data_IF_753753032654
#
_entry.id   IF_753753032654
#
_cell.length_a   1.000
_cell.length_b   1.000
_cell.length_c   1.000
_cell.angle_alpha   90.00
_cell.angle_beta   90.00
_cell.angle_gamma   90.00
#
_symmetry.space_group_name_H-M   'P 1'
#
loop_
_entity.id
_entity.type
_entity.pdbx_description
1 polymer ?
#
# COMPACT_ATOMS: atom_id res chain seq x y z
N UNK A 1 -18.65 4.85 30.56
CA UNK A 1 -19.16 3.38 30.47
C UNK A 1 -17.67 2.54 29.43
N UNK A 2 -17.20 1.71 30.21
CA UNK A 2 -16.34 0.61 29.47
C UNK A 2 -17.11 -0.15 28.18
N UNK A 3 -17.36 -0.25 26.57
CA UNK A 3 -16.92 -1.09 25.74
C UNK A 3 -17.12 -2.34 25.79
N UNK A 4 -17.82 -3.44 25.77
CA UNK A 4 -17.73 -4.59 25.69
C UNK A 4 -16.54 -4.99 25.17
N UNK A 5 -16.00 -5.87 25.21
CA UNK A 5 -15.27 -6.29 24.28
C UNK A 5 -15.76 -7.23 23.63
N UNK A 6 -14.96 -7.15 22.24
CA UNK A 6 -15.95 -7.65 20.49
C UNK A 6 -14.73 -8.12 19.61
N UNK A 7 -14.44 -9.51 19.85
CA UNK A 7 -13.61 -10.05 18.26
C UNK A 7 -14.20 -10.08 16.97
N UNK A 8 -13.29 -9.66 15.95
CA UNK A 8 -13.74 -10.09 14.70
C UNK A 8 -12.69 -10.63 14.60
N UNK A 9 -13.13 -11.49 13.03
CA UNK A 9 -12.46 -12.81 12.53
C UNK A 9 -11.90 -11.77 10.83
N UNK A 10 -10.63 -11.11 10.19
CA UNK A 10 -10.25 -10.52 9.12
C UNK A 10 -9.31 -11.86 8.20
N UNK A 11 -8.97 -11.05 7.64
CA UNK A 11 -8.04 -11.82 7.21
C UNK A 11 -6.53 -11.65 7.16
N UNK A 12 -5.46 -12.66 7.59
CA UNK A 12 -3.89 -12.03 8.16
C UNK A 12 -4.14 -12.06 6.83
N UNK A 13 -2.84 -11.02 6.58
CA UNK A 13 -1.77 -10.82 5.31
C UNK A 13 -0.55 -10.63 5.50
N UNK A 14 -0.19 -9.64 6.75
CA UNK A 14 0.90 -9.78 7.18
C UNK A 14 1.20 -9.76 8.69
N UNK A 15 2.06 -10.90 8.92
CA UNK A 15 2.53 -11.50 10.65
C UNK A 15 2.68 -10.63 11.41
N UNK A 16 2.56 -10.80 13.10
CA UNK A 16 2.60 -9.71 14.07
C UNK A 16 1.73 -9.34 14.95
N UNK A 17 1.93 -9.05 15.87
CA UNK A 17 0.92 -8.59 16.90
C UNK A 17 1.16 -7.40 17.43
N UNK A 18 0.16 -6.02 16.85
CA UNK A 18 0.00 -5.34 18.08
C UNK A 18 -0.93 -4.97 18.66
N UNK A 19 -0.50 -4.03 19.60
CA UNK A 19 -1.51 -3.42 20.62
C UNK A 19 -1.02 -2.02 21.03
N UNK A 20 -2.62 -1.45 20.41
CA UNK A 20 -2.33 0.02 20.52
C UNK A 20 -3.96 0.61 20.66
N UNK A 21 -3.76 2.08 20.27
CA UNK A 21 -4.89 3.13 20.32
C UNK A 21 -4.99 3.09 18.61
N UNK A 22 -6.05 3.33 18.14
CA UNK A 22 -6.62 3.35 16.37
C UNK A 22 -7.06 4.69 16.67
N UNK A 23 -6.17 4.79 15.32
CA UNK A 23 -6.26 5.77 14.49
C UNK A 23 -7.37 5.48 12.81
N UNK A 24 -8.14 6.15 12.67
CA UNK A 24 -9.01 5.78 11.91
C UNK A 24 -8.40 6.81 10.45
N UNK A 25 -8.11 6.07 9.61
CA UNK A 25 -7.90 6.92 8.20
C UNK A 25 -9.37 7.08 7.56
N UNK A 26 -9.91 8.16 7.49
CA UNK A 26 -11.00 8.33 5.99
C UNK A 26 -10.21 7.72 4.91
N UNK A 27 -10.37 7.09 4.44
CA UNK A 27 -10.29 6.93 2.58
C UNK A 27 -10.34 8.54 2.36
N UNK A 28 -9.81 8.86 1.75
CA UNK A 28 -9.72 9.56 0.28
C UNK A 28 -9.91 9.07 -0.88
N UNK A 29 -10.08 7.73 -1.09
CA UNK A 29 -10.61 6.70 -1.66
C UNK A 29 -11.80 7.15 -2.41
N UNK A 30 -12.97 7.58 -1.68
CA UNK A 30 -14.13 8.03 -2.06
C UNK A 30 -13.83 9.42 -2.49
N UNK A 31 -13.81 9.40 -3.62
CA UNK A 31 -14.43 10.91 -4.40
C UNK A 31 -15.37 11.43 -4.35
N UNK A 32 -15.49 12.50 -3.01
CA UNK A 32 -17.07 12.68 -2.83
C UNK A 32 -17.57 13.63 -4.00
N UNK A 33 -18.50 13.76 -4.34
CA UNK A 33 -19.52 14.01 -5.38
C UNK A 33 -19.17 15.52 -5.27
N UNK A 34 -18.10 16.05 -6.14
CA UNK A 34 -18.38 18.11 -5.51
C UNK A 34 -20.29 17.98 -6.17
N UNK A 35 -20.62 19.04 -5.51
CA UNK A 35 -22.23 19.89 -6.29
C UNK A 35 -21.38 20.37 -7.36
N UNK A 36 -22.60 19.85 -8.67
CA UNK A 36 -22.53 20.28 -10.16
C UNK A 36 -22.49 21.69 -10.24
N UNK A 37 -21.34 22.35 -9.94
CA UNK A 37 -21.73 23.61 -10.80
C UNK A 37 -21.06 24.09 -12.19
N UNK A 38 -22.09 25.16 -12.77
CA UNK A 38 -21.85 25.60 -14.07
C UNK A 38 -20.53 26.68 -14.22
N UNK A 39 -19.86 26.73 -15.01
CA UNK A 39 -18.92 27.78 -15.26
C UNK A 39 -19.49 28.93 -16.02
N UNK A 40 -19.39 30.27 -15.76
CA UNK A 40 -19.35 31.12 -17.33
C UNK A 40 -18.51 30.90 -17.75
N UNK A 41 -18.50 31.46 -19.47
CA UNK A 41 -18.07 30.94 -20.58
C UNK A 41 -16.65 32.04 -20.48
N UNK A 42 -16.39 32.42 -19.85
CA UNK A 42 -15.37 33.42 -19.34
C UNK A 42 -14.18 32.98 -18.72
N UNK A 43 -14.79 32.13 -17.68
CA UNK A 43 -14.16 30.84 -16.08
C UNK A 43 -13.45 30.26 -17.06
N UNK A 44 -13.72 29.55 -18.22
CA UNK A 44 -12.90 28.14 -18.66
C UNK A 44 -11.77 28.42 -18.53
N UNK A 45 -10.80 29.19 -19.17
CA UNK A 45 -9.27 29.20 -19.06
C UNK A 45 -8.66 29.50 -17.43
N UNK A 46 -9.66 30.18 -16.75
CA UNK A 46 -9.19 30.44 -15.47
C UNK A 46 -8.75 28.77 -14.74
N UNK A 47 -10.17 28.11 -14.70
CA UNK A 47 -10.35 26.83 -14.52
C UNK A 47 -9.70 25.40 -14.99
N UNK A 48 -9.13 25.67 -16.05
CA UNK A 48 -7.95 24.86 -17.02
C UNK A 48 -6.73 25.16 -16.20
N UNK A 49 -6.59 26.41 -15.81
CA UNK A 49 -5.17 26.65 -15.35
C UNK A 49 -5.01 26.14 -14.16
N UNK A 50 -6.14 26.08 -13.21
CA UNK A 50 -6.31 25.32 -11.72
C UNK A 50 -6.31 24.00 -12.21
N UNK A 51 -6.81 23.56 -12.84
CA UNK A 51 -6.59 21.96 -13.26
C UNK A 51 -5.36 21.84 -13.20
N UNK A 52 -4.70 22.22 -14.56
CA UNK A 52 -3.61 22.05 -14.79
C UNK A 52 -2.38 21.89 -13.69
N UNK A 53 -2.88 22.95 -12.71
CA UNK A 53 -1.52 23.97 -11.57
C UNK A 53 -1.53 22.35 -10.96
N UNK A 54 -2.89 21.91 -10.24
CA UNK A 54 -3.20 20.83 -9.39
C UNK A 54 -2.73 19.48 -9.89
N UNK A 55 -2.83 19.26 -11.29
CA UNK A 55 -1.88 18.01 -12.41
C UNK A 55 -0.43 17.98 -11.91
N UNK A 56 0.28 19.17 -11.76
CA UNK A 56 1.35 19.33 -12.04
C UNK A 56 2.12 19.15 -10.71
N UNK A 57 1.18 19.61 -9.84
CA UNK A 57 1.60 19.65 -8.07
C UNK A 57 1.27 18.04 -7.63
N UNK A 58 -0.11 17.12 -7.98
CA UNK A 58 0.17 16.27 -8.34
C UNK A 58 1.12 14.95 -8.64
N UNK A 59 1.97 15.52 -9.87
CA UNK A 59 3.04 14.90 -10.41
C UNK A 59 4.45 14.90 -9.42
N UNK A 60 4.42 16.09 -9.16
CA UNK A 60 5.56 16.62 -8.26
C UNK A 60 5.47 15.71 -6.88
N UNK A 61 4.46 15.90 -6.06
CA UNK A 61 4.39 15.08 -5.08
C UNK A 61 4.81 13.33 -4.88
N UNK A 62 3.93 12.73 -6.61
CA UNK A 62 3.99 11.38 -6.43
C UNK A 62 5.31 11.15 -7.03
N UNK A 63 6.28 12.04 -7.75
CA UNK A 63 7.65 11.56 -7.84
C UNK A 63 8.55 11.81 -6.49
N UNK A 64 8.42 12.63 -5.53
CA UNK A 64 8.97 12.85 -4.17
C UNK A 64 8.86 11.82 -3.80
N UNK A 65 7.37 11.34 -4.02
CA UNK A 65 7.02 9.75 -2.82
C UNK A 65 7.92 8.85 -3.62
N UNK A 66 7.67 8.57 -4.91
CA UNK A 66 8.59 7.37 -5.44
C UNK A 66 9.90 7.57 -4.73
N UNK A 67 10.90 8.31 -5.02
CA UNK A 67 12.24 8.54 -4.13
C UNK A 67 12.55 8.10 -3.31
N UNK A 68 11.23 8.68 -2.13
CA UNK A 68 11.38 8.36 -0.91
C UNK A 68 11.33 6.91 -0.56
N UNK A 69 10.76 6.36 -1.24
CA UNK A 69 10.33 4.85 -1.38
C UNK A 69 11.76 4.19 -1.86
N UNK A 70 11.66 4.27 -2.48
CA UNK A 70 12.90 4.12 -3.76
C UNK A 70 14.33 4.12 -3.01
N UNK A 71 14.34 5.25 -2.01
CA UNK A 71 15.56 5.11 -0.90
C UNK A 71 15.10 4.18 0.39
N UNK A 72 14.27 3.73 0.82
CA UNK A 72 13.62 2.96 1.84
C UNK A 72 13.63 1.66 1.86
N UNK A 73 13.26 1.41 0.54
CA UNK A 73 11.91 0.16 0.29
C UNK A 73 12.77 -0.24 -0.79
N UNK A 74 12.79 -1.87 -1.23
CA UNK A 74 12.52 -2.24 -2.36
C UNK A 74 12.26 -1.60 -3.71
N UNK A 75 12.82 -1.76 -4.62
CA UNK A 75 12.22 -1.18 -6.37
C UNK A 75 10.97 -1.41 -6.60
N UNK A 76 10.04 -2.58 -6.43
CA UNK A 76 8.99 -2.99 -6.70
C UNK A 76 7.84 -2.39 -6.23
N UNK A 77 8.08 -1.86 -4.79
CA UNK A 77 7.17 -0.97 -4.16
C UNK A 77 7.26 0.48 -4.43
N UNK A 78 7.83 0.89 -5.55
CA UNK A 78 7.85 2.11 -5.89
C UNK A 78 7.26 2.10 -7.34
N UNK A 79 7.35 0.70 -7.88
CA UNK A 79 6.87 0.57 -9.35
C UNK A 79 5.13 0.39 -9.38
N UNK A 80 4.59 1.03 -8.32
CA UNK A 80 3.17 1.39 -7.86
C UNK A 80 3.14 2.72 -8.67
N UNK A 81 3.92 3.88 -7.68
CA UNK A 81 4.01 5.25 -8.31
C UNK A 81 4.45 5.26 -9.87
N UNK A 82 4.70 4.98 -10.36
CA UNK A 82 5.19 4.77 -11.93
C UNK A 82 4.00 4.66 -12.71
N UNK A 83 2.95 3.61 -12.34
CA UNK A 83 2.19 3.93 -12.57
C UNK A 83 0.73 4.74 -12.39
N UNK A 84 0.47 5.18 -11.08
CA UNK A 84 0.16 6.54 -11.08
C UNK A 84 0.98 7.61 -11.60
N UNK A 85 2.14 8.11 -11.73
CA UNK A 85 2.15 9.21 -12.75
C UNK A 85 1.83 8.86 -14.30
N UNK A 86 1.59 7.45 -14.98
CA UNK A 86 1.50 7.29 -15.73
C UNK A 86 0.20 7.83 -16.36
N UNK A 87 -0.83 7.71 -15.04
CA UNK A 87 -2.20 8.00 -15.07
C UNK A 87 -2.70 9.56 -14.89
N UNK A 88 -1.52 10.44 -14.29
CA UNK A 88 -1.79 11.91 -14.18
C UNK A 88 -1.55 12.42 -15.61
N UNK A 89 -0.51 11.79 -16.01
CA UNK A 89 -0.47 11.89 -17.69
C UNK A 89 -1.21 11.59 -18.83
N UNK A 90 -2.00 10.70 -18.54
CA UNK A 90 -2.61 10.14 -19.79
C UNK A 90 -3.58 10.78 -20.28
N UNK A 91 -3.33 10.86 -21.50
CA UNK A 91 -4.24 12.08 -22.45
C UNK A 91 -5.61 11.61 -22.59
N UNK A 92 -6.20 10.13 -22.32
CA UNK A 92 -7.52 9.96 -22.50
C UNK A 92 -7.98 10.66 -21.02
N UNK A 93 -7.59 10.39 -20.06
CA UNK A 93 -7.97 10.63 -18.83
C UNK A 93 -8.01 12.17 -18.65
N UNK A 94 -7.12 12.88 -18.52
CA UNK A 94 -6.54 14.46 -19.08
C UNK A 94 -7.95 15.09 -19.81
N UNK A 95 -7.68 14.40 -21.15
CA UNK A 95 -8.77 15.10 -22.26
C UNK A 95 -10.05 14.97 -22.03
N UNK A 96 -10.39 14.01 -20.98
CA UNK A 96 -11.83 13.95 -20.66
C UNK A 96 -12.04 15.15 -19.80
N UNK A 97 -11.36 15.25 -18.52
CA UNK A 97 -11.63 16.20 -17.72
C UNK A 97 -11.37 17.93 -18.29
N UNK A 98 -10.54 18.04 -18.97
CA UNK A 98 -10.82 19.33 -20.08
C UNK A 98 -12.22 19.13 -20.83
N UNK A 99 -12.35 18.39 -21.35
CA UNK A 99 -13.74 18.21 -22.14
C UNK A 99 -14.66 18.60 -21.37
N UNK A 100 -14.96 18.16 -20.36
CA UNK A 100 -15.96 18.67 -19.29
C UNK A 100 -15.97 20.30 -18.63
N UNK A 101 -14.83 20.63 -18.51
CA UNK A 101 -14.36 21.70 -18.53
C UNK A 101 -14.67 22.85 -19.58
N UNK A 102 -14.74 22.37 -20.98
CA UNK A 102 -14.30 23.23 -22.02
C UNK A 102 -16.22 23.00 -23.04
N UNK A 103 -16.46 22.28 -22.58
CA UNK A 103 -17.91 21.85 -23.78
C UNK A 103 -19.24 22.14 -22.38
N UNK A 104 -19.05 20.73 -21.24
CA UNK A 104 -20.04 21.04 -20.00
C UNK A 104 -20.35 21.85 -19.56
N UNK A 105 -19.09 22.99 -19.26
CA UNK A 105 -18.87 24.21 -18.49
C UNK A 105 -18.75 23.73 -17.11
N UNK A 106 -18.28 22.67 -16.72
CA UNK A 106 -18.25 22.14 -15.23
C UNK A 106 -16.78 22.92 -14.30
N UNK A 107 -16.89 22.62 -13.40
CA UNK A 107 -15.83 23.16 -12.75
C UNK A 107 -14.77 22.17 -12.40
N UNK A 108 -13.50 22.55 -12.32
CA UNK A 108 -12.36 21.47 -12.47
C UNK A 108 -12.64 20.14 -11.32
N UNK A 109 -13.33 20.18 -10.50
CA UNK A 109 -13.56 19.44 -9.18
C UNK A 109 -14.14 18.26 -10.10
N UNK A 110 -16.03 18.76 -10.41
CA UNK A 110 -17.20 18.35 -10.92
C UNK A 110 -16.78 17.63 -12.38
N UNK A 111 -15.88 18.00 -13.32
CA UNK A 111 -14.95 17.71 -14.56
C UNK A 111 -14.29 16.33 -14.50
N UNK A 112 -13.10 16.44 -12.92
CA UNK A 112 -12.15 15.32 -12.80
C UNK A 112 -13.05 14.19 -11.96
N UNK A 113 -14.12 14.10 -10.94
CA UNK A 113 -15.15 13.56 -10.74
C UNK A 113 -15.82 12.42 -11.13
N UNK A 114 -16.38 13.09 -12.76
CA UNK A 114 -17.03 12.40 -13.50
C UNK A 114 -16.25 11.72 -14.65
N UNK A 115 -14.81 12.37 -14.89
CA UNK A 115 -14.10 11.50 -15.54
C UNK A 115 -13.18 10.62 -15.09
N UNK A 116 -13.26 10.17 -13.46
CA UNK A 116 -12.49 9.45 -12.88
C UNK A 116 -13.48 8.48 -12.63
N UNK A 117 -14.72 9.00 -12.18
CA UNK A 117 -15.84 7.09 -11.89
C UNK A 117 -15.84 6.89 -13.55
N UNK A 118 -16.08 7.57 -14.65
CA UNK A 118 -16.64 6.34 -15.55
C UNK A 118 -15.31 6.16 -15.83
N UNK A 119 -13.66 6.21 -15.79
CA UNK A 119 -13.07 5.23 -15.78
C UNK A 119 -12.76 4.44 -15.28
N UNK A 120 -12.94 4.17 -13.34
CA UNK A 120 -12.88 3.48 -13.09
C UNK A 120 -14.28 2.55 -12.76
N UNK A 121 -15.23 2.87 -13.69
CA UNK A 121 -16.43 2.01 -13.87
C UNK A 121 -16.06 1.12 -15.05
N UNK A 122 -15.58 1.72 -16.24
CA UNK A 122 -15.29 1.06 -17.03
C UNK A 122 -13.89 -0.18 -16.64
N UNK A 123 -12.67 -0.26 -15.94
CA UNK A 123 -12.04 -1.00 -15.33
C UNK A 123 -12.73 -2.18 -14.26
N UNK A 124 -13.56 -1.79 -13.50
CA UNK A 124 -14.42 -2.50 -13.05
C UNK A 124 -15.44 -3.34 -13.77
N UNK A 125 -15.82 -3.55 -14.69
CA UNK A 125 -16.47 -4.09 -15.74
C UNK A 125 -15.51 -5.27 -16.11
N UNK A 126 -14.28 -5.02 -15.76
CA UNK A 126 -12.81 -6.03 -16.28
C UNK A 126 -13.14 -7.44 -15.78
N UNK A 127 -12.91 -9.11 -16.61
CA UNK A 127 -13.29 -10.05 -16.00
C UNK A 127 -11.69 -10.20 -15.23
N UNK A 128 -10.56 -9.44 -15.37
CA UNK A 128 -8.95 -9.30 -15.25
C UNK A 128 -8.95 -8.79 -13.96
N UNK A 129 -8.78 -9.21 -12.59
CA UNK A 129 -8.08 -8.40 -11.60
C UNK A 129 -7.34 -7.42 -11.39
N UNK A 130 -6.47 -8.24 -12.08
CA UNK A 130 -5.11 -7.02 -11.86
C UNK A 130 -5.84 -5.86 -12.85
N UNK A 131 -6.53 -5.68 -13.90
CA UNK A 131 -7.12 -4.09 -14.68
C UNK A 131 -8.30 -4.02 -13.43
N UNK A 132 -9.03 -4.74 -12.45
CA UNK A 132 -10.17 -4.17 -11.89
C UNK A 132 -9.43 -3.13 -10.89
N UNK A 133 -8.29 -3.38 -10.40
CA UNK A 133 -7.19 -2.66 -9.38
C UNK A 133 -6.81 -1.29 -9.60
N UNK A 134 -6.76 -1.35 -10.92
CA UNK A 134 -6.35 -0.02 -11.81
C UNK A 134 -7.69 0.93 -11.70
N UNK A 135 -8.97 0.35 -11.53
CA UNK A 135 -10.13 1.33 -11.23
C UNK A 135 -10.02 2.17 -9.56
N UNK A 136 -9.57 1.44 -8.91
CA UNK A 136 -8.75 2.05 -7.63
C UNK A 136 -7.77 2.90 -7.97
N UNK A 137 -6.44 2.99 -8.77
CA UNK A 137 -5.68 3.55 -9.14
C UNK A 137 -5.93 4.93 -9.51
N UNK A 138 -6.87 5.23 -10.31
CA UNK A 138 -7.87 6.13 -10.93
C UNK A 138 -8.24 7.26 -9.92
N UNK A 139 -8.99 6.37 -9.27
CA UNK A 139 -9.53 7.07 -7.54
C UNK A 139 -8.73 7.75 -6.71
N UNK A 140 -7.45 7.20 -6.68
CA UNK A 140 -6.13 7.64 -6.22
C UNK A 140 -5.72 8.60 -6.13
N UNK A 141 -5.14 8.95 -7.54
CA UNK A 141 -4.83 9.66 -8.48
C UNK A 141 -5.58 10.70 -8.53
N UNK A 142 -6.71 10.69 -8.93
CA UNK A 142 -7.93 11.64 -8.87
C UNK A 142 -8.12 12.32 -7.45
N UNK A 143 -8.47 11.69 -6.31
CA UNK A 143 -8.29 11.90 -4.71
C UNK A 143 -7.82 13.13 -4.66
N UNK A 144 -5.91 12.50 -5.00
CA UNK A 144 -5.35 13.36 -4.78
C UNK A 144 -4.90 14.93 -5.76
N UNK A 145 -5.32 14.81 -7.20
CA UNK A 145 -5.88 16.01 -7.70
C UNK A 145 -6.92 16.72 -7.29
N UNK A 146 -7.85 15.99 -6.98
CA UNK A 146 -9.23 17.20 -6.07
C UNK A 146 -8.54 17.80 -4.60
N UNK A 147 -7.66 16.88 -4.07
CA UNK A 147 -7.05 17.67 -3.21
C UNK A 147 -6.64 18.78 -3.24
N UNK A 148 -5.75 19.26 -4.11
CA UNK A 148 -4.91 19.80 -4.59
C UNK A 148 -5.97 21.27 -5.33
N UNK A 149 -6.75 21.06 -5.72
CA UNK A 149 -7.78 21.46 -6.28
C UNK A 149 -8.47 22.65 -5.21
N UNK A 150 -8.48 22.03 -4.21
CA UNK A 150 -9.38 22.23 -2.94
C UNK A 150 -8.25 23.44 -2.31
N UNK A 151 -6.99 23.59 -2.18
CA UNK A 151 -6.11 24.11 -1.74
C UNK A 151 -5.90 23.77 0.41
N UNK A 152 -6.79 22.12 -0.17
CA UNK A 152 -6.51 21.71 1.37
C UNK A 152 -5.23 21.23 1.48
N UNK A 153 -4.44 21.45 2.05
CA UNK A 153 -3.25 21.73 2.26
C UNK A 153 -3.44 20.02 3.06
N UNK A 154 -2.23 19.58 2.22
CA UNK A 154 -1.96 17.94 3.04
C UNK A 154 -1.64 18.16 4.01
N UNK A 155 -2.42 17.90 5.07
CA UNK A 155 -2.19 17.48 6.83
C UNK A 155 -1.17 16.58 6.79
N UNK A 156 -0.02 16.33 6.73
CA UNK A 156 0.71 15.42 7.12
C UNK A 156 -0.41 14.71 8.30
N UNK A 157 -0.29 13.72 8.36
CA UNK A 157 -1.39 12.83 9.45
C UNK A 157 0.01 12.69 10.91
N UNK A 158 0.08 13.65 11.50
CA UNK A 158 0.42 14.10 12.69
C UNK A 158 -0.19 13.12 13.59
N UNK A 159 0.90 11.76 14.13
CA UNK A 159 0.70 10.89 14.99
C UNK A 159 1.33 11.39 15.71
N UNK A 160 1.18 11.82 17.82
CA UNK A 160 1.67 12.43 18.30
C UNK A 160 1.83 10.86 19.37
N UNK A 161 0.97 9.55 19.02
CA UNK A 161 1.27 8.65 19.32
C UNK A 161 1.45 7.35 18.63
N UNK A 162 2.00 6.19 18.92
CA UNK A 162 2.15 4.87 17.99
C UNK A 162 0.49 4.62 18.13
N UNK A 163 -0.06 4.03 17.15
CA UNK A 163 -1.54 4.41 16.41
C UNK A 163 -1.61 2.74 15.29
N UNK A 164 -2.58 1.81 15.57
CA UNK A 164 -3.28 1.11 14.70
C UNK A 164 -4.02 1.85 13.62
N UNK A 165 -3.53 1.64 12.38
CA UNK A 165 -4.30 2.14 11.45
C UNK A 165 -5.64 1.76 11.12
N UNK A 166 -6.72 1.82 10.92
CA UNK A 166 -7.87 1.03 10.32
C UNK A 166 -8.89 2.19 9.48
N UNK A 167 -9.04 1.83 8.15
CA UNK A 167 -9.70 2.49 7.14
C UNK A 167 -10.24 1.57 5.78
N UNK A 168 -11.17 1.68 5.19
CA UNK A 168 -11.95 1.14 4.55
C UNK A 168 -10.97 0.69 3.00
N UNK A 169 -9.99 1.75 2.76
CA UNK A 169 -8.21 1.17 2.09
C UNK A 169 -7.72 2.24 2.31
N UNK A 170 -6.05 1.53 2.32
CA UNK A 170 -5.24 2.23 2.40
C UNK A 170 -4.77 2.37 0.81
N UNK A 171 -4.28 4.09 0.25
CA UNK A 171 -3.65 4.37 -1.05
C UNK A 171 -2.10 4.05 -0.45
N UNK A 172 -1.43 3.63 -1.53
CA UNK A 172 -0.18 3.87 -1.78
C UNK A 172 0.44 4.98 -0.90
N UNK A 173 -0.56 6.04 -1.70
CA UNK A 173 -0.08 7.59 -1.50
C UNK A 173 0.16 8.14 0.37
N UNK A 174 -1.46 7.62 0.98
CA UNK A 174 -1.60 7.41 2.45
C UNK A 174 -0.81 7.07 3.03
N UNK A 175 -0.26 5.69 2.82
CA UNK A 175 0.79 4.99 3.44
C UNK A 175 2.02 6.11 3.50
N UNK A 176 2.43 6.42 2.43
CA UNK A 176 4.30 7.14 2.16
C UNK A 176 3.90 8.56 2.95
N UNK A 177 2.79 8.69 3.39
CA UNK A 177 2.82 10.04 4.34
C UNK A 177 2.76 9.60 5.42
N UNK A 178 2.71 8.24 6.05
CA UNK A 178 2.46 8.03 7.79
C UNK A 178 3.50 7.67 7.95
N UNK A 179 4.02 8.80 9.06
CA UNK A 179 5.67 8.24 10.03
C UNK A 179 5.34 6.77 10.41
N UNK A 180 6.05 6.09 9.80
CA UNK A 180 6.77 4.75 9.92
C UNK A 180 6.67 4.19 11.53
N UNK A 181 7.62 5.10 12.17
CA UNK A 181 8.13 4.57 13.42
C UNK A 181 6.76 5.05 14.47
N UNK A 182 5.38 5.34 14.10
CA UNK A 182 4.63 5.50 15.04
C UNK A 182 3.15 4.91 14.17
N UNK A 183 3.30 4.08 13.21
CA UNK A 183 2.58 2.97 12.86
C UNK A 183 2.83 1.94 13.66
N UNK A 184 1.96 1.16 14.24
CA UNK A 184 1.68 0.18 14.83
C UNK A 184 0.82 -1.45 14.11
N UNK A 185 0.42 -1.42 13.00
CA UNK A 185 0.07 -2.18 11.95
C UNK A 185 -1.55 -1.52 11.48
N UNK A 186 -1.82 -2.25 10.76
CA UNK A 186 -2.98 -2.02 9.43
C UNK A 186 -4.15 -3.25 9.95
N UNK A 187 -5.20 -2.21 9.44
CA UNK A 187 -6.52 -3.36 9.35
C UNK A 187 -7.62 -2.01 8.61
N UNK A 188 -7.84 -3.21 7.31
CA UNK A 188 -8.67 -2.82 6.55
C UNK A 188 -9.92 -3.85 6.09
N UNK A 189 -11.33 -2.66 5.35
CA UNK A 189 -11.92 -3.30 4.85
C UNK A 189 -11.86 -4.07 3.87
N UNK A 190 -11.25 -3.07 2.62
CA UNK A 190 -10.89 -3.58 1.65
C UNK A 190 -9.78 -4.52 1.04
N UNK A 191 -9.54 -5.22 0.34
CA UNK A 191 -8.80 -5.91 -0.18
C UNK A 191 -7.80 -7.63 0.11
N UNK A 192 -7.01 -7.93 -0.71
CA UNK A 192 -6.70 -9.65 -1.19
C UNK A 192 -5.23 -9.53 -0.28
N UNK A 193 -4.86 -10.81 -0.43
CA UNK A 193 -3.19 -10.80 -0.03
C UNK A 193 -2.29 -10.55 -0.49
N UNK A 194 -2.75 -10.13 -1.28
CA UNK A 194 -1.50 -9.49 -2.64
C UNK A 194 -2.06 -7.59 -2.82
N UNK A 195 -3.02 -6.72 -2.63
CA UNK A 195 -3.70 -5.86 -2.35
C UNK A 195 -2.02 -4.87 -1.58
N UNK A 196 -2.29 -3.65 -2.10
CA UNK A 196 -1.41 -2.52 -1.65
C UNK A 196 -0.55 -2.80 -0.72
N UNK A 197 -2.12 -2.34 0.52
CA UNK A 197 -1.17 -2.73 1.87
C UNK A 197 -0.61 -3.51 2.47
N UNK A 198 -0.86 -4.93 1.92
CA UNK A 198 -1.08 -6.19 2.49
C UNK A 198 0.82 -6.09 2.39
N UNK A 199 1.14 -5.64 1.02
CA UNK A 199 2.51 -5.46 0.43
C UNK A 199 3.41 -4.37 1.19
N UNK A 200 2.53 -3.81 1.52
CA UNK A 200 3.24 -2.48 2.22
C UNK A 200 3.70 -2.90 3.89
N UNK A 201 2.49 -3.26 4.43
CA UNK A 201 2.58 -4.03 5.60
C UNK A 201 4.12 -4.60 6.08
N UNK A 202 4.13 -5.97 5.19
CA UNK A 202 4.90 -7.09 4.70
C UNK A 202 6.65 -6.66 4.97
N UNK A 203 6.26 -5.70 3.78
CA UNK A 203 7.83 -4.26 3.70
C UNK A 203 8.00 -3.70 4.97
N UNK A 204 7.36 -3.23 5.44
CA UNK A 204 7.60 -2.37 6.41
C UNK A 204 7.69 -3.37 7.58
N UNK A 205 7.59 -4.36 7.54
CA UNK A 205 7.16 -5.60 8.43
C UNK A 205 6.35 -5.41 9.94
N UNK A 206 5.16 -4.92 9.29
CA UNK A 206 4.00 -4.83 10.53
C UNK A 206 2.78 -5.42 10.16
N UNK A 207 2.18 -6.09 11.33
CA UNK A 207 0.95 -6.84 11.63
C UNK A 207 -0.07 -6.02 10.63
N UNK A 208 -0.94 -6.93 9.72
CA UNK A 208 -2.45 -6.33 9.02
C UNK A 208 -2.88 -7.47 8.76
N UNK A 209 -4.35 -6.96 8.47
CA UNK A 209 -5.63 -8.19 8.06
C UNK A 209 -6.27 -7.15 6.67
N UNK A 210 -6.41 -7.69 6.52
CA UNK A 210 -7.91 -6.91 5.03
C UNK A 210 -9.28 -7.71 5.45
N UNK A 211 -10.42 -7.40 4.90
CA UNK A 211 -11.51 -8.14 4.73
C UNK A 211 -12.32 -7.42 6.33
N UNK A 212 -12.00 -6.43 7.05
CA UNK A 212 -12.71 -6.45 8.20
C UNK A 212 -14.39 -5.72 7.81
N UNK A 213 -15.33 -6.08 8.80
CA UNK A 213 -16.63 -5.61 9.00
C UNK A 213 -16.73 -3.78 8.29
N UNK A 214 -17.17 -3.34 6.78
CA UNK A 214 -17.50 -2.28 6.21
C UNK A 214 -17.73 -0.85 7.93
N UNK A 215 -18.50 -1.39 8.61
CA UNK A 215 -18.85 -0.40 9.36
C UNK A 215 -17.96 -0.39 11.30
N UNK A 216 -17.30 -1.20 11.01
CA UNK A 216 -16.02 -0.92 11.54
C UNK A 216 -14.99 0.43 12.02
N UNK A 217 -14.67 0.45 10.97
CA UNK A 217 -13.95 2.08 10.65
C UNK A 217 -14.93 2.82 11.18
N UNK A 218 -16.40 3.03 10.91
CA UNK A 218 -16.78 4.21 11.75
C UNK A 218 -17.44 3.92 12.41
N UNK A 219 -17.56 2.43 13.87
CA UNK A 219 -17.76 2.35 15.03
C UNK A 219 -16.86 2.54 16.31
N UNK A 220 -15.75 2.84 15.69
CA UNK A 220 -14.15 3.01 16.57
C UNK A 220 -14.25 4.71 16.46
N UNK A 221 -13.39 4.82 18.08
CA UNK A 221 -12.86 5.95 18.39
C UNK A 221 -11.58 6.27 18.51
N UNK A 222 -10.80 7.30 18.30
CA UNK A 222 -9.26 7.31 18.70
C UNK A 222 -9.18 6.81 20.49
N UNK A 223 -10.29 6.86 20.43
CA UNK A 223 -9.81 6.44 22.51
C UNK A 223 -10.22 4.58 22.35
N UNK A 224 -10.30 3.70 21.87
CA UNK A 224 -10.65 3.01 21.69
C UNK A 224 -9.10 1.98 21.53
N UNK A 225 -9.01 0.72 22.02
CA UNK A 225 -7.78 0.06 22.32
C UNK A 225 -8.06 -0.81 21.05
N UNK A 226 -7.13 -1.61 20.83
CA UNK A 226 -6.88 -2.04 19.65
C UNK A 226 -5.98 -3.20 19.76
N UNK A 227 -6.38 -4.95 19.38
CA UNK A 227 -5.20 -6.08 19.25
C UNK A 227 -5.44 -6.67 17.91
N UNK A 228 -4.49 -6.55 16.58
CA UNK A 228 -4.63 -6.96 15.83
C UNK A 228 -3.39 -8.02 15.96
N UNK A 229 -4.14 -9.32 15.42
CA UNK A 229 -3.29 -10.06 15.49
C UNK A 229 -3.27 -10.75 13.68
N UNK A 230 -1.95 -10.29 13.63
CA UNK A 230 -1.92 -10.81 11.83
C UNK A 230 -1.12 -11.90 11.20
N UNK A 231 -1.41 -13.00 12.55
CA UNK A 231 -1.05 -14.59 12.14
C UNK A 231 -2.28 -15.06 12.12
N UNK A 232 -3.10 -14.81 12.96
CA UNK A 232 -4.87 -15.22 12.76
C UNK A 232 -5.79 -14.46 12.29
N UNK A 233 -5.71 -13.63 11.94
CA UNK A 233 -6.36 -12.76 11.15
C UNK A 233 -7.51 -11.72 12.36
N UNK A 234 -6.88 -12.18 13.62
CA UNK A 234 -8.18 -11.53 14.76
C UNK A 234 -7.85 -10.13 15.04
N UNK A 235 -8.61 -9.80 15.26
CA UNK A 235 -9.03 -8.28 15.57
C UNK A 235 -10.25 -8.19 16.91
N UNK A 236 -9.19 -7.25 18.27
CA UNK A 236 -10.03 -8.01 19.63
C UNK A 236 -10.31 -6.09 19.77
N UNK A 237 -10.90 -5.57 20.41
CA UNK A 237 -11.32 -4.05 20.01
C UNK A 237 -12.28 -3.99 21.93
N UNK A 238 -11.48 -3.24 22.52
CA UNK A 238 -11.35 -3.21 23.99
C UNK A 238 -11.35 -4.34 24.53
N UNK A 239 -10.47 -5.27 24.57
CA UNK A 239 -9.49 -5.98 25.39
C UNK A 239 -9.78 -5.86 27.17
N UNK A 240 -10.45 -6.68 27.22
CA UNK A 240 -9.89 -6.93 29.03
C UNK A 240 -8.57 -7.04 29.49
N UNK A 241 -8.44 -6.28 30.40
CA UNK A 241 -7.00 -6.78 31.41
C UNK A 241 -6.23 -7.96 30.59
N UNK A 242 -6.85 -9.33 31.13
CA UNK A 242 -6.50 -10.69 30.97
C UNK A 242 -6.06 -10.70 29.55
N UNK A 243 -6.99 -9.87 28.43
CA UNK A 243 -7.15 -10.49 27.21
C UNK A 243 -5.44 -9.55 26.98
N UNK A 244 -5.47 -8.47 26.73
CA UNK A 244 -3.67 -7.81 26.81
C UNK A 244 -3.07 -8.52 27.54
N UNK A 245 -2.78 -8.76 28.38
CA UNK A 245 -2.15 -8.88 28.79
C UNK A 245 -1.37 -10.58 28.75
N UNK A 246 -2.63 -10.81 28.13
CA UNK A 246 -2.11 -12.93 27.15
C UNK A 246 -1.45 -12.28 25.95
N UNK A 247 -2.20 -11.42 25.03
CA UNK A 247 -1.10 -11.09 23.67
C UNK A 247 -0.30 -10.41 23.95
N UNK A 248 0.25 -10.17 25.17
CA UNK A 248 1.83 -8.93 25.03
C UNK A 248 2.61 -9.94 25.07
N UNK A 249 2.31 -11.25 26.27
CA UNK A 249 3.02 -12.19 26.41
C UNK A 249 3.04 -13.01 25.01
N UNK A 250 2.44 -13.46 24.39
CA UNK A 250 2.25 -13.79 22.76
C UNK A 250 3.05 -12.61 22.17
N UNK A 251 3.26 -11.50 22.04
CA UNK A 251 4.01 -10.60 20.73
C UNK A 251 5.40 -10.57 21.73
N UNK A 252 5.73 -11.02 22.95
CA UNK A 252 7.19 -10.93 23.27
C UNK A 252 7.44 -12.28 23.12
N UNK A 253 7.29 -13.31 23.00
CA UNK A 253 7.41 -15.11 22.60
C UNK A 253 7.66 -14.54 21.46
N UNK A 254 6.72 -13.99 20.19
CA UNK A 254 7.36 -14.10 18.91
C UNK A 254 8.21 -13.20 18.81
N UNK A 255 8.39 -12.35 19.35
CA UNK A 255 9.98 -11.29 18.82
C UNK A 255 10.88 -12.05 19.54
N UNK A 256 10.77 -12.65 20.82
CA UNK A 256 12.20 -13.28 21.09
C UNK A 256 12.66 -14.67 20.40
N UNK A 257 11.22 -15.53 19.54
CA UNK A 257 11.75 -16.44 18.63
C UNK A 257 11.84 -15.70 16.99
N UNK A 258 11.98 -14.64 16.54
CA UNK A 258 11.89 -14.10 15.82
C UNK A 258 13.97 -13.64 15.62
N UNK A 259 14.11 -12.91 17.83
CA UNK A 259 15.72 -12.46 17.64
C UNK A 259 16.43 -13.34 17.35
N UNK A 260 16.11 -14.84 18.04
CA UNK A 260 16.75 -16.23 17.90
C UNK A 260 17.16 -16.67 17.05
N UNK A 261 16.00 -16.51 15.80
CA UNK A 261 16.72 -16.76 14.76
C UNK A 261 17.29 -16.73 13.75
N UNK A 262 17.18 -14.84 13.89
CA UNK A 262 18.27 -14.23 13.53
C UNK A 262 19.59 -14.10 14.59
N UNK A 263 20.19 -14.46 15.22
CA UNK A 263 20.92 -15.06 15.69
C UNK A 263 21.68 -16.17 14.89
N UNK A 264 20.41 -17.42 14.75
CA UNK A 264 21.12 -18.49 14.07
C UNK A 264 21.13 -18.53 12.67
N UNK A 265 20.70 -17.63 12.39
CA UNK A 265 21.09 -17.00 10.91
C UNK A 265 23.14 -17.33 10.45
N UNK A 266 23.77 -16.84 11.41
CA UNK A 266 24.96 -16.73 11.70
C UNK A 266 25.52 -18.16 11.83
N UNK A 267 25.04 -18.86 12.22
CA UNK A 267 25.36 -20.51 12.92
C UNK A 267 25.81 -21.34 11.65
N UNK A 268 26.99 -22.06 11.34
CA UNK A 268 27.15 -22.93 10.44
C UNK A 268 26.11 -23.73 10.14
N UNK A 269 25.47 -24.75 9.20
CA UNK A 269 24.01 -25.53 8.85
C UNK A 269 25.05 -26.59 8.53
N UNK A 270 25.08 -27.47 9.79
CA UNK A 270 25.74 -28.74 10.22
C UNK A 270 24.73 -29.52 11.47
N UNK A 271 24.74 -30.70 10.90
CA UNK A 271 24.02 -31.55 11.86
C UNK A 271 24.40 -32.10 13.12
N UNK A 272 24.09 -32.45 14.02
CA UNK A 272 24.82 -32.88 15.84
C UNK A 272 25.66 -33.89 15.12
N UNK A 273 25.96 -34.59 14.05
CA UNK A 273 27.11 -35.25 14.00
C UNK A 273 28.28 -34.76 12.61
N UNK A 274 27.98 -33.87 12.57
CA UNK A 274 29.16 -32.80 12.35
C UNK A 274 29.02 -32.77 10.43
N UNK A 275 27.95 -33.03 9.78
CA UNK A 275 27.80 -33.33 8.67
C UNK A 275 27.16 -31.80 7.85
N UNK A 276 27.62 -31.27 7.19
CA UNK A 276 27.34 -29.75 6.49
C UNK A 276 26.13 -29.64 5.60
N UNK A 277 25.45 -29.05 5.92
CA UNK A 277 24.41 -28.65 4.72
C UNK A 277 24.28 -27.73 4.17
N UNK A 278 23.71 -27.87 2.50
CA UNK A 278 23.94 -26.84 1.96
C UNK A 278 22.97 -26.22 2.17
N UNK A 279 22.75 -24.35 2.75
CA UNK A 279 21.47 -23.87 3.00
C UNK A 279 21.20 -23.16 1.42
N UNK A 280 20.40 -22.90 0.37
CA UNK A 280 20.32 -22.13 -0.62
C UNK A 280 19.06 -21.90 -0.52
N UNK A 281 18.66 -20.99 -1.20
CA UNK A 281 17.41 -19.93 -0.65
C UNK A 281 17.00 -20.15 -2.44
N UNK A 282 15.23 -19.99 -2.64
CA UNK A 282 14.78 -19.60 -4.03
C UNK A 282 14.59 -18.11 -3.86
N UNK A 283 14.99 -17.26 -5.12
CA UNK A 283 14.58 -16.63 -5.77
C UNK A 283 13.89 -16.03 -6.53
N UNK A 284 12.67 -15.23 -6.14
CA UNK A 284 11.55 -15.12 -7.37
C UNK A 284 12.27 -14.18 -8.44
N UNK A 285 12.62 -12.98 -7.93
CA UNK A 285 13.01 -11.50 -8.70
C UNK A 285 14.51 -11.03 -8.44
N UNK A 286 15.17 -10.89 -9.31
CA UNK A 286 16.76 -10.10 -9.32
C UNK A 286 16.56 -9.24 -8.54
N UNK A 287 15.90 -8.20 -8.13
CA UNK A 287 15.61 -7.32 -7.03
C UNK A 287 15.93 -7.61 -5.38
N UNK A 288 15.68 -9.10 -5.29
CA UNK A 288 15.56 -9.91 -3.89
C UNK A 288 16.83 -10.46 -3.37
N UNK A 289 18.14 -10.04 -4.28
CA UNK A 289 19.43 -10.88 -3.97
C UNK A 289 19.60 -10.60 -2.78
N UNK A 290 19.45 -9.09 -2.25
CA UNK A 290 20.43 -8.78 -1.16
C UNK A 290 19.44 -9.09 0.06
N UNK A 291 18.18 -10.02 0.14
CA UNK A 291 17.36 -10.54 1.34
C UNK A 291 18.01 -12.09 0.90
N UNK A 292 18.54 -12.60 -0.01
CA UNK A 292 19.17 -13.68 -0.25
C UNK A 292 20.93 -13.84 0.42
N UNK A 293 21.20 -12.89 0.59
CA UNK A 293 22.54 -12.96 1.26
C UNK A 293 22.53 -12.59 2.37
N UNK A 294 21.33 -11.87 2.82
CA UNK A 294 20.82 -11.54 4.22
C UNK A 294 20.23 -12.84 5.17
N UNK A 295 19.62 -13.98 4.52
CA UNK A 295 19.06 -14.66 4.74
C UNK A 295 20.20 -15.97 5.35
N UNK A 296 21.40 -15.88 5.27
CA UNK A 296 22.57 -17.01 5.62
C UNK A 296 22.96 -18.11 4.16
N UNK A 297 22.17 -17.54 3.77
CA UNK A 297 21.77 -19.33 2.61
C UNK A 297 23.38 -19.05 2.02
N UNK A 298 23.98 -20.26 1.95
CA UNK A 298 25.33 -20.35 0.77
C UNK A 298 25.05 -19.98 -0.96
N UNK A 299 23.62 -19.77 -1.16
CA UNK A 299 23.76 -18.98 -2.94
C UNK A 299 22.26 -19.33 -3.20
N UNK A 300 21.82 -19.14 -4.38
CA UNK A 300 20.62 -19.58 -5.32
C UNK A 300 20.66 -20.63 -5.59
N UNK A 301 19.16 -21.32 -5.06
CA UNK A 301 19.24 -22.74 -4.83
C UNK A 301 18.23 -22.58 -6.09
N UNK A 302 17.23 -21.82 -6.62
CA UNK A 302 16.45 -21.87 -7.90
C UNK A 302 16.16 -20.74 -7.84
N UNK A 303 16.50 -19.90 -9.22
CA UNK A 303 15.80 -18.95 -9.72
C UNK A 303 14.74 -19.34 -10.54
N UNK A 304 13.12 -18.16 -10.02
CA UNK A 304 12.37 -18.58 -11.26
C UNK A 304 12.08 -18.02 -12.34
N UNK A 305 12.43 -18.28 -13.05
CA UNK A 305 13.15 -17.28 -14.49
C UNK A 305 11.45 -16.97 -15.18
N UNK A 306 10.51 -17.51 -14.77
CA UNK A 306 9.46 -16.93 -15.37
C UNK A 306 8.87 -15.27 -14.87
N UNK A 307 9.41 -15.37 -14.07
CA UNK A 307 9.27 -13.50 -13.70
C UNK A 307 9.92 -12.45 -14.89
N UNK A 308 10.72 -13.02 -15.49
CA UNK A 308 11.40 -12.16 -16.46
C UNK A 308 10.28 -11.49 -17.54
N UNK A 309 9.38 -12.73 -17.55
CA UNK A 309 8.67 -12.81 -18.68
C UNK A 309 7.18 -11.91 -18.71
N UNK A 310 6.85 -11.85 -16.77
CA UNK A 310 5.52 -11.37 -16.74
C UNK A 310 5.34 -9.98 -16.73
N UNK A 311 4.58 -9.20 -16.59
CA UNK A 311 4.69 -7.73 -16.66
C UNK A 311 5.30 -6.94 -18.16
N UNK A 312 5.47 -7.83 -19.09
CA UNK A 312 5.73 -7.02 -20.57
C UNK A 312 5.02 -7.46 -21.34
N UNK A 313 5.07 -6.35 -22.10
CA UNK A 313 4.13 -6.25 -23.47
C UNK A 313 5.42 -6.86 -24.44
N UNK A 314 6.65 -6.92 -24.50
CA UNK A 314 7.79 -8.00 -25.99
C UNK A 314 8.84 -8.79 -24.01
N UNK A 315 8.66 -9.75 -24.97
CA UNK A 315 9.38 -10.71 -24.06
C UNK A 315 10.79 -10.58 -24.16
N UNK A 316 11.62 -11.01 -22.96
CA UNK A 316 12.97 -10.32 -22.78
C UNK A 316 13.66 -10.77 -23.75
N UNK A 317 15.08 -10.13 -24.53
CA UNK A 317 15.95 -10.81 -25.14
C UNK A 317 17.14 -11.30 -24.88
N UNK A 318 18.06 -12.23 -25.54
CA UNK A 318 19.10 -12.96 -25.10
C UNK A 318 19.78 -12.52 -24.10
N UNK A 319 20.34 -10.76 -24.81
CA UNK A 319 20.94 -10.10 -23.92
C UNK A 319 20.28 -9.65 -22.53
N UNK A 320 19.23 -9.27 -22.71
CA UNK A 320 18.64 -9.32 -21.07
C UNK A 320 18.93 -10.22 -19.97
N UNK A 321 18.64 -11.42 -20.87
CA UNK A 321 18.25 -12.31 -19.49
C UNK A 321 19.70 -12.51 -19.22
N UNK A 322 20.70 -12.77 -20.21
CA UNK A 322 22.16 -12.69 -20.08
C UNK A 322 22.77 -11.77 -18.43
N UNK A 323 22.07 -10.54 -18.71
CA UNK A 323 22.59 -9.62 -17.80
C UNK A 323 22.19 -9.75 -16.78
N UNK A 324 20.76 -10.33 -16.53
CA UNK A 324 20.09 -10.77 -15.49
C UNK A 324 21.28 -11.82 -14.74
N UNK A 325 21.41 -13.19 -16.15
CA UNK A 325 21.79 -14.22 -14.88
C UNK A 325 23.36 -13.53 -14.47
N UNK A 326 24.06 -12.70 -15.34
CA UNK A 326 25.44 -12.48 -14.96
C UNK A 326 25.31 -11.31 -13.98
N UNK A 327 24.48 -10.63 -13.21
CA UNK A 327 24.16 -9.67 -11.97
C UNK A 327 23.72 -11.14 -10.84
N UNK A 328 23.01 -12.09 -11.45
CA UNK A 328 22.65 -13.04 -10.09
C UNK A 328 23.90 -13.70 -10.18
N UNK A 329 24.74 -14.26 -10.67
CA UNK A 329 26.45 -14.58 -10.78
C UNK A 329 27.52 -14.07 -10.09
N UNK A 330 27.25 -12.51 -10.07
CA UNK A 330 28.25 -11.75 -9.41
C UNK A 330 27.89 -11.30 -8.06
N UNK A 331 26.61 -12.10 -7.38
CA UNK A 331 26.19 -11.15 -6.41
C UNK A 331 26.16 -12.39 -5.02
#
# INVERSE_FOLDING_TARGET
>A
MTQPTQTIQAIAVSPGIAIGRVLRLRSHSHLLEPEPHKLEPGEVESELNRFHAAQELTRKQLTELRERLRARLNSQDADIFEAHLLLVDDKMFVGAVEKGIREDLYTADYALYQAAEHFAAVFNGMEDEYLRERGSDIRDVAARIMDNLSEAHNHEIGLDDRRIIVGSSLSPSETAQLDQSKVLGFAVETGSATCHTAILARSMKLPAVVGIPPELPESLSAADKLILDGYTGKIIINPDARTEEAYRLKAEAAGALYNKLEQEKALRPETTDGFMIQLAANLDTPEKIDEVRQSGACGIGLFRTEYLFMNRLKVPDEEEQLDVYKNLLAA
#
